data_IF_685528310612
#
_entry.id   IF_685528310612
#
_cell.length_a   1.000
_cell.length_b   1.000
_cell.length_c   1.000
_cell.angle_alpha   90.00
_cell.angle_beta   90.00
_cell.angle_gamma   90.00
#
_symmetry.space_group_name_H-M   'P 1'
#
loop_
_entity.id
_entity.type
_entity.pdbx_description
1 polymer ?
#
# COMPACT_ATOMS: atom_id res chain seq x y z
N UNK A 1 -2.30 8.65 -14.20
CA UNK A 1 -1.14 10.11 -14.36
C UNK A 1 0.00 9.79 -14.89
N UNK A 2 0.54 10.16 -16.29
CA UNK A 2 1.40 10.31 -16.57
C UNK A 2 2.46 10.60 -16.04
N UNK A 3 2.82 11.36 -15.05
CA UNK A 3 3.56 12.04 -14.14
C UNK A 3 2.96 11.27 -12.87
N UNK A 4 4.11 11.61 -11.76
CA UNK A 4 4.37 11.22 -10.12
C UNK A 4 5.39 11.43 -9.57
N UNK A 5 4.99 12.30 -8.78
CA UNK A 5 6.34 12.21 -7.53
C UNK A 5 6.91 11.03 -7.01
N UNK A 6 8.26 10.68 -6.49
CA UNK A 6 9.13 9.55 -5.96
C UNK A 6 8.19 9.95 -4.87
N UNK A 7 8.03 8.44 -4.09
CA UNK A 7 7.44 8.17 -2.39
C UNK A 7 9.17 7.90 -1.92
N UNK A 8 9.74 8.89 -1.09
CA UNK A 8 11.08 8.37 -0.50
C UNK A 8 10.81 7.19 0.59
N UNK A 9 11.89 6.25 0.96
CA UNK A 9 12.17 5.09 1.65
C UNK A 9 12.10 6.28 3.10
N UNK A 10 11.74 5.27 4.08
CA UNK A 10 12.03 5.38 5.28
C UNK A 10 12.64 3.85 6.17
N UNK A 11 13.89 4.50 6.58
CA UNK A 11 14.76 3.56 7.79
C UNK A 11 14.23 3.76 8.92
N UNK A 12 13.96 3.11 9.99
CA UNK A 12 13.84 3.32 11.01
C UNK A 12 15.28 3.28 12.09
N UNK A 13 16.05 3.96 12.63
CA UNK A 13 17.17 4.52 13.12
C UNK A 13 17.79 4.57 14.43
N UNK A 14 18.19 3.95 15.55
CA UNK A 14 18.30 3.93 16.45
C UNK A 14 19.13 5.69 17.11
N UNK A 15 19.64 5.92 18.10
CA UNK A 15 20.40 7.17 18.59
C UNK A 15 21.75 7.60 17.83
N UNK A 16 22.44 6.31 17.25
CA UNK A 16 23.64 6.24 16.83
C UNK A 16 23.24 5.91 15.37
N UNK A 17 22.06 6.46 15.17
CA UNK A 17 21.95 5.86 13.50
C UNK A 17 22.33 4.40 12.69
N UNK A 18 22.08 3.52 13.64
CA UNK A 18 22.12 2.15 13.16
C UNK A 18 20.63 1.57 12.70
N UNK A 19 20.68 0.98 11.81
CA UNK A 19 19.15 0.79 11.41
C UNK A 19 18.73 -0.30 11.64
N UNK A 20 17.42 -0.26 12.11
CA UNK A 20 16.62 -1.30 13.36
C UNK A 20 15.76 -1.67 11.60
N UNK A 21 15.15 -1.21 10.99
CA UNK A 21 14.61 -2.03 10.10
C UNK A 21 13.97 -1.10 9.01
N UNK A 22 13.57 -1.17 7.38
CA UNK A 22 13.05 -0.42 6.98
C UNK A 22 11.35 -0.11 7.48
N UNK A 23 10.71 0.78 7.34
CA UNK A 23 9.52 1.71 7.75
C UNK A 23 8.85 1.55 6.37
N UNK A 24 9.37 2.32 5.81
CA UNK A 24 8.86 2.69 4.22
C UNK A 24 9.77 2.07 2.99
N UNK A 25 9.44 1.14 1.90
CA UNK A 25 9.83 0.96 1.01
C UNK A 25 10.31 2.52 0.09
N UNK A 26 11.47 2.52 -0.68
CA UNK A 26 10.85 3.78 -1.51
C UNK A 26 10.47 2.80 -3.11
N UNK A 27 9.81 4.36 -3.97
CA UNK A 27 9.01 3.87 -4.94
C UNK A 27 9.47 5.26 -5.92
N UNK A 28 10.56 5.12 -7.02
CA UNK A 28 10.12 6.00 -8.25
C UNK A 28 8.96 6.76 -8.89
N UNK A 29 9.16 8.00 -8.96
CA UNK A 29 8.57 8.63 -9.35
C UNK A 29 8.46 8.52 -11.11
N UNK A 30 7.56 9.10 -11.68
CA UNK A 30 7.79 9.69 -13.39
C UNK A 30 7.54 10.85 -13.71
N UNK A 31 8.76 11.26 -14.64
CA UNK A 31 8.39 13.01 -15.34
C UNK A 31 8.25 12.25 -16.74
N UNK A 32 7.55 13.58 -17.13
CA UNK A 32 7.39 13.71 -18.66
C UNK A 32 8.32 15.13 -19.24
N UNK A 33 9.44 14.73 -19.81
CA UNK A 33 10.31 15.07 -20.29
C UNK A 33 10.37 15.89 -21.66
N UNK A 34 9.56 15.68 -22.36
CA UNK A 34 9.32 16.35 -23.20
C UNK A 34 7.99 17.19 -23.54
N UNK A 35 7.33 17.65 -22.24
CA UNK A 35 6.49 17.98 -22.02
C UNK A 35 5.82 19.86 -23.18
N UNK A 36 7.05 20.25 -22.79
CA UNK A 36 6.97 21.95 -23.61
C UNK A 36 6.58 21.46 -25.29
N UNK A 37 8.11 20.58 -25.63
CA UNK A 37 7.90 20.33 -27.17
C UNK A 37 7.07 19.74 -27.56
N UNK A 38 6.37 19.19 -26.62
CA UNK A 38 4.84 18.51 -27.34
C UNK A 38 3.86 19.17 -27.53
N UNK A 39 4.22 20.16 -26.11
CA UNK A 39 2.52 21.42 -26.13
C UNK A 39 3.06 22.31 -27.61
N UNK A 40 3.84 22.77 -27.70
CA UNK A 40 4.32 23.69 -29.10
C UNK A 40 3.96 22.81 -30.12
N UNK A 41 4.40 21.83 -30.25
CA UNK A 41 4.21 20.76 -31.68
C UNK A 41 2.44 20.61 -31.62
N UNK A 42 1.56 20.46 -30.83
CA UNK A 42 -0.01 20.79 -30.61
C UNK A 42 -0.63 22.06 -31.07
N UNK A 43 0.04 23.31 -30.59
CA UNK A 43 -0.04 24.78 -31.08
C UNK A 43 0.52 25.02 -32.57
N UNK A 44 1.33 24.91 -32.89
CA UNK A 44 1.67 24.66 -34.10
C UNK A 44 0.51 23.87 -35.53
N UNK A 45 0.29 22.99 -34.97
CA UNK A 45 -1.02 22.01 -35.68
C UNK A 45 -1.92 22.92 -35.68
N UNK A 46 -2.18 22.98 -34.62
CA UNK A 46 -3.90 23.78 -34.44
C UNK A 46 -3.58 25.15 -35.34
N UNK A 47 -2.32 25.76 -35.45
CA UNK A 47 -2.44 27.48 -35.88
C UNK A 47 -2.84 26.95 -37.44
N UNK A 48 -2.19 26.10 -38.09
CA UNK A 48 -2.03 25.24 -39.88
C UNK A 48 -3.18 24.79 -39.76
N UNK A 49 -3.68 24.11 -39.27
CA UNK A 49 -4.93 23.27 -39.10
C UNK A 49 -4.50 21.96 -40.02
N UNK A 50 -3.49 21.23 -39.17
CA UNK A 50 -2.60 20.28 -39.76
C UNK A 50 -3.17 19.44 -38.33
N UNK A 51 -3.16 17.78 -39.22
CA UNK A 51 -3.22 16.68 -38.22
C UNK A 51 -1.70 16.64 -36.78
N UNK A 52 -2.15 16.78 -35.46
CA UNK A 52 -0.98 16.31 -35.30
C UNK A 52 -0.99 14.66 -34.34
N UNK A 53 0.04 14.14 -33.94
CA UNK A 53 0.41 13.28 -33.84
C UNK A 53 1.68 13.35 -33.05
N UNK A 54 1.88 12.55 -31.84
CA UNK A 54 3.04 12.76 -30.70
C UNK A 54 2.83 11.81 -29.90
N UNK A 55 3.98 11.47 -28.73
CA UNK A 55 3.83 10.88 -27.46
C UNK A 55 5.09 11.56 -26.72
N UNK A 56 4.23 11.62 -25.41
CA UNK A 56 5.31 11.79 -24.28
C UNK A 56 5.97 10.60 -23.92
N UNK A 57 7.29 11.51 -23.77
CA UNK A 57 8.71 10.48 -23.20
C UNK A 57 8.30 10.43 -21.43
N UNK A 58 8.37 9.47 -20.99
CA UNK A 58 9.05 9.11 -19.76
C UNK A 58 9.63 8.57 -19.05
N UNK A 59 10.33 9.25 -18.03
CA UNK A 59 11.21 8.96 -17.90
C UNK A 59 11.47 8.63 -16.50
N UNK A 60 11.97 7.97 -15.14
CA UNK A 60 12.00 7.62 -13.87
C UNK A 60 12.50 8.55 -13.10
N UNK A 61 11.92 9.17 -11.99
CA UNK A 61 12.42 10.30 -10.99
C UNK A 61 12.51 9.31 -10.11
N UNK A 62 14.07 9.32 -9.47
CA UNK A 62 14.65 8.21 -8.45
C UNK A 62 14.40 8.85 -7.51
N UNK A 63 13.28 7.92 -6.79
CA UNK A 63 13.52 7.93 -4.84
C UNK A 63 14.36 7.87 -3.62
N UNK A 64 14.75 8.65 -2.69
CA UNK A 64 15.79 8.26 -1.77
C UNK A 64 15.30 7.55 -0.62
N UNK A 65 15.69 7.24 0.13
CA UNK A 65 15.50 7.08 1.54
C UNK A 65 16.41 7.89 2.45
N UNK A 66 15.09 8.22 3.53
CA UNK A 66 15.19 9.27 4.36
C UNK A 66 15.50 8.38 5.70
N UNK A 67 15.87 8.59 7.11
CA UNK A 67 16.61 8.28 8.45
C UNK A 67 15.62 8.70 9.36
N UNK A 68 14.53 7.55 9.99
CA UNK A 68 13.56 8.19 10.93
C UNK A 68 13.98 7.72 12.12
N UNK A 69 14.70 8.61 13.28
CA UNK A 69 15.08 8.33 14.82
C UNK A 69 13.90 7.81 15.77
N UNK A 70 14.35 6.52 16.33
CA UNK A 70 12.66 6.26 16.64
C UNK A 70 13.73 5.61 17.88
N UNK A 71 13.36 5.34 19.42
CA UNK A 71 13.44 4.48 20.37
C UNK A 71 13.78 2.86 19.81
N UNK A 72 15.09 2.31 20.57
CA UNK A 72 15.53 0.74 19.37
C UNK A 72 14.92 -0.33 20.43
N UNK A 73 14.24 0.00 21.48
CA UNK A 73 13.06 -0.93 21.82
C UNK A 73 11.57 -1.10 21.57
N UNK A 74 10.95 -1.98 22.11
CA UNK A 74 9.70 -2.85 21.67
C UNK A 74 8.86 -1.91 21.64
N UNK A 75 8.71 -0.19 22.32
CA UNK A 75 8.05 0.74 22.56
C UNK A 75 7.61 1.84 21.56
N UNK A 76 8.82 1.35 20.07
CA UNK A 76 8.45 1.80 18.40
C UNK A 76 7.26 1.24 17.98
N UNK A 77 6.85 0.18 18.01
CA UNK A 77 5.89 -0.67 17.63
C UNK A 77 4.58 0.14 18.38
N UNK A 78 3.73 -0.09 17.57
CA UNK A 78 2.31 -0.30 17.56
C UNK A 78 1.44 -1.13 18.51
N UNK A 79 2.32 -2.26 18.39
CA UNK A 79 1.57 -3.29 19.14
C UNK A 79 2.63 -3.94 20.23
N UNK A 80 2.34 -4.07 21.13
CA UNK A 80 3.55 -4.95 22.31
C UNK A 80 3.01 -6.51 22.10
N UNK A 81 3.82 -7.42 21.20
CA UNK A 81 3.83 -8.94 20.96
C UNK A 81 4.47 -9.29 22.07
N UNK A 82 4.01 -10.42 22.12
CA UNK A 82 4.58 -11.73 22.88
C UNK A 82 5.95 -11.80 22.14
N UNK A 83 7.14 -12.96 22.62
CA UNK A 83 8.60 -12.65 21.62
C UNK A 83 8.22 -13.71 20.45
N UNK A 84 6.80 -14.57 20.27
CA UNK A 84 6.54 -15.05 19.13
C UNK A 84 5.22 -15.00 18.39
N UNK A 85 4.54 -13.86 18.78
CA UNK A 85 3.23 -13.88 18.38
C UNK A 85 3.54 -13.51 16.85
N UNK A 86 2.50 -13.91 16.52
CA UNK A 86 2.85 -13.10 14.80
C UNK A 86 1.21 -12.26 15.04
N UNK A 87 1.63 -11.01 14.19
CA UNK A 87 1.12 -9.85 14.19
C UNK A 87 1.18 -9.54 13.06
N UNK A 88 0.17 -8.05 12.06
CA UNK A 88 0.24 -7.74 11.13
C UNK A 88 0.08 -6.25 11.67
N UNK A 89 1.26 -5.27 11.36
CA UNK A 89 1.25 -3.88 10.92
C UNK A 89 0.63 -3.07 9.82
N UNK A 90 -0.57 -2.36 10.23
CA UNK A 90 -1.32 -1.58 9.24
C UNK A 90 -1.05 -0.33 9.33
N UNK A 91 -0.07 0.35 8.71
CA UNK A 91 0.31 2.08 8.74
C UNK A 91 -0.28 2.70 7.76
N UNK A 92 -1.77 3.57 8.25
CA UNK A 92 -2.25 4.05 7.46
C UNK A 92 -1.47 5.26 6.51
N UNK A 93 -0.86 6.17 7.69
CA UNK A 93 -0.20 7.34 7.42
C UNK A 93 0.83 6.87 6.47
N UNK A 94 1.56 5.70 6.13
CA UNK A 94 2.74 5.34 5.38
C UNK A 94 1.96 4.70 4.07
N UNK A 95 0.62 4.22 4.68
CA UNK A 95 0.02 3.01 3.60
C UNK A 95 0.83 1.86 3.32
N UNK A 96 1.45 0.86 4.30
CA UNK A 96 2.10 0.32 4.07
C UNK A 96 1.73 -1.59 5.29
N UNK A 97 1.98 -2.21 5.01
CA UNK A 97 1.83 -3.41 5.61
C UNK A 97 2.88 -4.37 5.88
N UNK A 98 3.58 -4.78 6.89
CA UNK A 98 4.70 -5.19 7.68
C UNK A 98 3.87 -6.42 8.41
N UNK A 99 4.73 -7.59 8.14
CA UNK A 99 4.60 -9.21 9.08
C UNK A 99 5.52 -9.40 9.92
N UNK A 100 5.25 -9.43 11.35
CA UNK A 100 6.10 -9.73 12.50
C UNK A 100 6.29 -10.84 13.42
N UNK A 101 6.62 -11.45 13.48
CA UNK A 101 7.13 -12.23 14.77
C UNK A 101 7.73 -11.88 15.92
N UNK A 102 6.90 -11.20 16.84
CA UNK A 102 7.29 -10.58 18.30
C UNK A 102 8.15 -9.08 17.28
N UNK A 103 8.97 -8.95 17.65
CA UNK A 103 9.52 -7.54 17.30
C UNK A 103 10.53 -7.83 15.92
N UNK A 104 10.51 -8.93 15.58
CA UNK A 104 10.90 -9.50 14.40
C UNK A 104 10.23 -9.35 13.15
N UNK A 105 11.00 -8.54 12.03
CA UNK A 105 10.05 -8.31 10.92
C UNK A 105 10.20 -9.31 9.63
N UNK A 106 9.37 -10.01 9.36
CA UNK A 106 9.63 -11.25 8.65
C UNK A 106 9.02 -10.98 7.04
N UNK A 107 8.17 -10.06 7.23
CA UNK A 107 7.56 -9.71 5.42
C UNK A 107 7.26 -7.66 5.47
N UNK A 108 7.80 -7.52 4.40
CA UNK A 108 7.34 -6.06 4.25
C UNK A 108 8.52 -5.52 4.45
N UNK A 109 8.27 -3.89 4.48
CA UNK A 109 6.87 -3.13 4.51
C UNK A 109 6.73 -3.01 3.40
N UNK A 110 5.85 -3.58 2.96
CA UNK A 110 4.87 -3.76 0.95
C UNK A 110 3.81 -2.32 1.57
N UNK A 111 4.04 -1.82 -0.12
CA UNK A 111 2.62 -0.52 -0.45
C UNK A 111 1.42 -1.90 -0.45
N UNK A 112 0.34 -0.65 0.30
CA UNK A 112 -0.90 -1.41 0.15
C UNK A 112 -1.98 0.08 -0.47
N UNK A 113 -3.14 -0.27 -0.70
CA UNK A 113 -4.28 0.77 -0.65
C UNK A 113 -5.26 0.42 0.61
N UNK A 114 -5.79 1.34 1.79
CA UNK A 114 -6.53 1.22 2.20
C UNK A 114 -7.90 2.44 1.73
N UNK A 115 -8.93 2.18 2.72
CA UNK A 115 -10.28 2.90 2.82
C UNK A 115 -10.34 3.95 2.40
N UNK A 116 -10.63 4.60 1.32
CA UNK A 116 -10.99 6.18 0.94
C UNK A 116 -11.62 6.81 1.70
N UNK A 117 -12.17 7.91 1.32
CA UNK A 117 -13.06 9.54 2.06
C UNK A 117 -14.36 8.77 2.16
N UNK A 118 -14.93 8.62 3.30
CA UNK A 118 -16.32 8.10 3.94
C UNK A 118 -16.35 6.39 4.04
N UNK A 119 -14.76 6.10 3.36
CA UNK A 119 -14.97 4.42 3.54
C UNK A 119 -13.67 4.17 4.43
N UNK A 120 -13.01 4.54 5.49
CA UNK A 120 -11.56 4.87 5.88
C UNK A 120 -11.71 3.21 6.79
N UNK A 121 -10.24 2.53 6.52
CA UNK A 121 -10.06 1.95 7.44
C UNK A 121 -9.84 2.28 8.53
N UNK A 122 -10.77 1.08 10.04
CA UNK A 122 -10.70 1.69 11.30
C UNK A 122 -9.43 1.33 11.89
N UNK A 123 -9.37 2.28 12.67
CA UNK A 123 -7.91 1.97 13.56
C UNK A 123 -8.66 1.01 14.79
N UNK A 124 -6.80 0.32 15.72
CA UNK A 124 -7.37 -0.91 16.28
C UNK A 124 -6.63 -1.68 16.06
N UNK A 125 -6.74 -2.53 17.33
CA UNK A 125 -6.24 -4.14 17.64
C UNK A 125 -7.45 -5.00 17.22
N UNK A 126 -7.19 -5.69 16.54
CA UNK A 126 -7.73 -6.71 15.63
C UNK A 126 -7.74 -8.27 16.01
N UNK A 127 -8.38 -9.26 15.97
CA UNK A 127 -7.63 -10.65 14.82
C UNK A 127 -8.56 -11.12 13.87
N UNK A 128 -7.55 -11.91 13.47
CA UNK A 128 -8.26 -12.60 12.10
C UNK A 128 -9.27 -13.45 12.82
N UNK A 129 -10.64 -13.93 12.13
CA UNK A 129 -11.95 -14.16 12.91
C UNK A 129 -11.89 -15.45 11.43
N UNK A 130 -12.04 -15.17 10.04
CA UNK A 130 -12.65 -15.92 9.16
C UNK A 130 -11.46 -15.67 8.10
N UNK A 131 -10.66 -17.11 7.35
CA UNK A 131 -9.92 -16.74 5.96
C UNK A 131 -10.71 -17.19 5.10
N UNK A 132 -10.44 -17.13 3.67
CA UNK A 132 -10.65 -17.61 2.36
C UNK A 132 -9.96 -16.93 1.12
N UNK A 133 -9.57 -18.51 0.50
CA UNK A 133 -8.31 -18.53 -0.16
C UNK A 133 -9.12 -17.49 -1.53
N UNK A 134 -10.77 -17.93 -1.48
CA UNK A 134 -11.30 -16.57 -3.16
C UNK A 134 -12.89 -16.31 -2.23
N UNK A 135 -13.46 -15.28 -2.54
CA UNK A 135 -14.71 -14.93 -2.61
C UNK A 135 -15.01 -13.90 -3.16
N UNK A 136 -16.72 -13.67 -4.24
CA UNK A 136 -16.79 -12.02 -4.58
C UNK A 136 -17.10 -11.51 -3.49
N UNK A 137 -16.28 -10.18 -3.64
CA UNK A 137 -16.98 -8.94 -2.18
C UNK A 137 -17.74 -7.86 -3.05
N UNK A 138 -18.69 -7.46 -1.93
CA UNK A 138 -19.47 -6.68 -2.72
C UNK A 138 -20.47 -7.48 -3.25
N UNK A 139 -21.38 -6.80 -4.32
CA UNK A 139 -22.49 -7.39 -4.91
C UNK A 139 -23.71 -7.99 -4.22
N UNK A 140 -24.15 -6.59 -3.08
CA UNK A 140 -24.87 -6.54 -2.48
C UNK A 140 -25.85 -4.88 -3.09
N UNK A 141 -27.08 -4.82 -2.37
CA UNK A 141 -27.56 -3.52 -2.75
C UNK A 141 -27.14 -2.58 -1.98
N UNK A 142 -26.28 -2.47 -0.62
CA UNK A 142 -26.09 -2.16 0.16
C UNK A 142 -24.31 -2.01 -0.35
N UNK A 143 -23.94 -3.00 -0.96
CA UNK A 143 -22.50 -2.53 -1.74
C UNK A 143 -22.92 -2.96 -3.30
N UNK A 144 -22.78 -1.84 -3.89
CA UNK A 144 -23.22 -2.04 -5.03
C UNK A 144 -21.85 -2.34 -6.36
N UNK A 145 -20.80 -2.08 -5.39
CA UNK A 145 -19.85 -2.82 -6.40
C UNK A 145 -19.24 -4.09 -6.46
N UNK A 146 -18.81 -4.95 -6.99
CA UNK A 146 -18.98 -6.32 -7.27
C UNK A 146 -17.38 -6.85 -7.95
N UNK A 147 -16.46 -7.15 -6.96
CA UNK A 147 -15.38 -7.59 -7.65
C UNK A 147 -15.46 -9.26 -7.13
N UNK A 148 -15.06 -9.87 -8.30
CA UNK A 148 -14.86 -11.31 -8.51
C UNK A 148 -13.92 -12.01 -8.29
N UNK A 149 -14.11 -13.28 -7.90
CA UNK A 149 -13.05 -13.96 -7.44
C UNK A 149 -11.86 -13.54 -6.45
N UNK A 150 -12.10 -12.50 -5.89
CA UNK A 150 -11.38 -11.32 -4.93
C UNK A 150 -10.07 -12.84 -4.05
N UNK A 151 -8.90 -13.04 -4.62
CA UNK A 151 -8.19 -13.86 -3.69
C UNK A 151 -7.57 -13.82 -2.44
N UNK A 152 -6.94 -14.51 -1.42
CA UNK A 152 -6.35 -14.41 -0.50
C UNK A 152 -6.69 -13.53 0.62
N UNK A 153 -8.26 -14.13 1.12
CA UNK A 153 -9.06 -12.91 2.01
C UNK A 153 -8.82 -13.35 3.39
N UNK A 154 -8.37 -12.48 4.59
CA UNK A 154 -8.32 -13.05 5.78
C UNK A 154 -9.00 -11.40 6.24
N UNK A 155 -10.69 -11.90 6.85
CA UNK A 155 -11.37 -10.94 7.87
C UNK A 155 -10.84 -11.03 9.32
N UNK A 156 -11.03 -9.68 9.47
CA UNK A 156 -10.21 -9.25 10.94
C UNK A 156 -11.45 -8.92 11.40
N UNK A 157 -11.98 -8.20 11.25
CA UNK A 157 -13.49 -7.42 11.89
C UNK A 157 -14.53 -7.03 10.71
N UNK A 158 -15.63 -7.76 11.41
CA UNK A 158 -16.95 -7.50 10.16
C UNK A 158 -16.27 -7.67 8.92
N UNK A 159 -16.73 -6.79 8.02
CA UNK A 159 -16.63 -6.93 6.16
C UNK A 159 -15.09 -6.48 6.72
N UNK A 160 -14.25 -5.75 6.75
CA UNK A 160 -12.82 -5.29 6.98
C UNK A 160 -11.48 -6.76 7.42
N UNK A 161 -11.27 -6.71 5.70
CA UNK A 161 -10.02 -7.97 5.54
C UNK A 161 -9.02 -7.31 4.79
N UNK A 162 -7.55 -8.13 4.88
CA UNK A 162 -6.38 -8.26 3.93
C UNK A 162 -7.09 -9.17 3.26
N UNK A 163 -6.92 -8.93 1.99
CA UNK A 163 -6.81 -9.33 0.79
C UNK A 163 -5.96 -8.52 -1.04
N UNK A 164 -6.14 -9.90 -1.62
CA UNK A 164 -5.37 -9.57 -3.17
C UNK A 164 -6.51 -8.20 -3.85
N UNK A 165 -5.90 -7.70 -4.46
CA UNK A 165 -6.41 -6.67 -5.51
C UNK A 165 -5.89 -6.79 -6.70
N UNK A 166 -6.31 -7.83 -7.33
CA UNK A 166 -5.95 -7.95 -9.11
C UNK A 166 -6.27 -7.05 -9.79
N UNK A 167 -7.31 -6.20 -9.50
CA UNK A 167 -7.19 -4.38 -10.38
C UNK A 167 -6.61 -3.77 -10.32
N UNK A 168 -6.10 -3.67 -8.83
CA UNK A 168 -5.29 -2.44 -8.67
C UNK A 168 -4.01 -2.55 -9.54
N UNK A 169 -3.53 -1.43 -9.86
CA UNK A 169 -2.43 -1.12 -10.65
C UNK A 169 -1.15 -0.58 -10.13
N UNK A 170 -1.75 0.30 -9.02
CA UNK A 170 -0.70 0.69 -8.02
C UNK A 170 -1.32 0.94 -6.69
N UNK A 171 0.01 0.49 -5.73
CA UNK A 171 -0.55 0.54 -4.41
C UNK A 171 0.41 1.85 -3.48
N UNK A 172 0.03 2.04 -2.41
CA UNK A 172 0.98 3.03 -1.74
C UNK A 172 0.26 4.53 -1.94
N UNK A 173 1.32 5.45 -0.86
CA UNK A 173 0.66 6.84 -1.06
C UNK A 173 0.61 7.30 -2.20
N UNK A 174 0.14 8.44 -2.73
CA UNK A 174 -0.44 9.46 -3.76
C UNK A 174 -0.57 8.27 -5.19
N UNK A 175 -1.87 7.41 -5.21
CA UNK A 175 -2.82 6.93 -5.98
C UNK A 175 -4.14 6.95 -6.04
N UNK A 176 -4.28 7.56 -7.19
CA UNK A 176 -6.21 7.18 -6.65
C UNK A 176 -6.58 6.49 -6.25
N UNK A 177 -6.45 5.50 -6.33
CA UNK A 177 -6.92 3.60 -5.74
C UNK A 177 -6.96 4.04 -4.14
N UNK A 178 -8.38 3.40 -3.83
CA UNK A 178 -8.31 3.66 -2.89
C UNK A 178 -9.48 2.02 -2.53
N UNK A 179 -9.68 1.55 -1.25
CA UNK A 179 -10.98 0.52 -0.97
C UNK A 179 -11.86 1.01 -0.21
N UNK A 180 -13.08 0.35 0.21
CA UNK A 180 -14.06 0.61 0.95
C UNK A 180 -14.29 -0.06 2.45
N UNK A 181 -12.45 -0.21 2.91
CA UNK A 181 -12.31 -0.27 4.43
C UNK A 181 -11.19 -1.12 4.15
N UNK A 182 -11.70 -2.27 3.48
CA UNK A 182 -10.51 -3.51 3.52
C UNK A 182 -8.92 -3.06 2.78
N UNK A 183 -8.02 -3.80 3.23
CA UNK A 183 -6.65 -3.35 3.11
C UNK A 183 -6.21 -4.17 1.76
N UNK A 184 -6.18 -3.50 0.78
CA UNK A 184 -5.43 -4.01 -0.83
C UNK A 184 -4.46 -4.39 -0.57
N UNK A 185 -3.98 -5.43 -1.08
CA UNK A 185 -2.21 -5.58 -1.01
C UNK A 185 -1.85 -6.54 -2.54
N UNK A 186 -0.73 -6.09 -3.29
CA UNK A 186 0.03 -7.18 -4.20
C UNK A 186 -0.44 -8.48 -4.30
N UNK A 187 -1.29 -8.59 -4.80
CA UNK A 187 -1.59 -10.64 -5.14
C UNK A 187 -0.53 -11.49 -4.39
N UNK A 188 0.98 -11.47 -4.76
CA UNK A 188 1.86 -12.16 -4.76
C UNK A 188 1.69 -11.82 -2.80
N UNK A 189 2.41 -11.30 -2.39
CA UNK A 189 2.18 -10.38 -0.91
C UNK A 189 0.87 -11.19 -0.13
N UNK A 190 -0.48 -10.74 -0.63
CA UNK A 190 -1.46 -10.88 -0.19
C UNK A 190 -1.64 -12.90 0.00
N UNK A 191 -0.67 -13.51 -0.85
CA UNK A 191 -0.98 -15.10 -0.91
C UNK A 191 0.25 -15.38 0.00
N UNK A 192 1.28 -14.56 0.20
CA UNK A 192 2.44 -14.79 1.37
C UNK A 192 2.00 -14.44 2.76
N UNK A 193 0.71 -13.89 2.66
CA UNK A 193 0.37 -13.09 4.12
C UNK A 193 -0.66 -13.98 4.51
N UNK A 194 -1.78 -14.35 3.48
CA UNK A 194 -2.73 -15.71 3.59
C UNK A 194 -1.96 -16.55 4.18
N UNK A 195 -0.94 -17.17 3.74
CA UNK A 195 -0.33 -18.60 3.93
C UNK A 195 0.51 -18.28 5.45
N UNK A 196 1.12 -17.63 5.77
CA UNK A 196 1.72 -17.36 6.97
C UNK A 196 1.06 -16.96 8.40
N UNK A 197 -0.62 -16.58 7.84
CA UNK A 197 -1.22 -15.68 9.38
C UNK A 197 -2.23 -16.93 9.58
N UNK A 198 -3.04 -17.37 10.03
CA UNK A 198 -3.74 -18.08 11.13
C UNK A 198 -5.04 -16.95 11.86
N UNK A 199 -6.13 -18.33 11.61
CA UNK A 199 -7.47 -17.28 12.48
C UNK A 199 -6.50 -17.53 13.99
N UNK A 200 -7.00 -15.90 14.46
CA UNK A 200 -6.43 -15.85 15.39
C UNK A 200 -4.99 -14.66 15.67
N UNK A 201 -4.37 -14.54 14.20
CA UNK A 201 -3.16 -13.39 13.78
C UNK A 201 -3.94 -12.32 14.56
N UNK A 202 -3.24 -11.38 15.20
CA UNK A 202 -3.43 -9.59 15.66
C UNK A 202 -2.59 -9.22 14.35
N UNK A 203 -4.28 -8.28 13.95
CA UNK A 203 -3.92 -7.10 12.91
C UNK A 203 -3.80 -5.73 13.63
N UNK A 204 -2.79 -4.87 13.33
CA UNK A 204 -2.94 -3.83 14.23
C UNK A 204 -3.02 -2.85 12.74
N UNK A 205 -3.85 -1.61 13.12
CA UNK A 205 -4.58 -0.76 12.09
C UNK A 205 -4.02 0.61 13.06
N UNK A 206 -3.32 1.69 12.24
CA UNK A 206 -3.12 2.75 13.19
C UNK A 206 -2.84 3.90 11.82
N UNK A 207 -2.37 5.28 12.28
CA UNK A 207 -1.94 6.29 11.88
C UNK A 207 0.23 6.41 12.31
#
# INVERSE_FOLDING_TARGET
>A
SAERAPINGIDDVDDAGNVLEPARPPKAGKVVTNRDAETDAIMEALESGSDYSGSLEVEEDPASTEQRVVPAGPERFAYQAAPDEKWVDVNLTDSTLTAYEGTTQVHGPIFINHGGVGHETITGTYRVYLKREKQDMGCTPEWPYCEKDVPWIAYWHKDYALHGAPWASEFGIGTDESSHGCVNIPVEDAHWIYDWIDVGTTVVTHY
#
